data_IF_065214587976
#
_entry.id   IF_065214587976
#
_cell.length_a   1.000
_cell.length_b   1.000
_cell.length_c   1.000
_cell.angle_alpha   90.00
_cell.angle_beta   90.00
_cell.angle_gamma   90.00
#
_symmetry.space_group_name_H-M   'P 1'
#
loop_
_entity.id
_entity.type
_entity.pdbx_description
1 polymer ?
#
# COMPACT_ATOMS: atom_id res chain seq x y z
N UNK A 1 15.28 8.66 13.04
CA UNK A 1 15.19 8.17 12.52
C UNK A 1 13.73 8.44 11.28
N UNK A 2 13.99 8.18 10.19
CA UNK A 2 13.11 8.39 9.34
C UNK A 2 12.01 7.91 9.37
N UNK A 3 10.50 8.55 8.95
CA UNK A 3 9.38 7.82 8.88
C UNK A 3 8.39 8.46 7.60
N UNK A 4 7.84 7.48 7.26
CA UNK A 4 7.26 7.59 5.94
C UNK A 4 5.62 7.97 5.94
N UNK A 5 5.05 8.70 5.44
CA UNK A 5 3.44 9.06 6.18
C UNK A 5 2.50 8.87 4.70
N UNK A 6 1.54 7.55 4.52
CA UNK A 6 1.28 7.55 3.29
C UNK A 6 -0.55 7.96 4.29
N UNK A 7 -1.16 8.84 3.75
CA UNK A 7 -2.33 9.48 3.54
C UNK A 7 -3.82 9.06 2.93
N UNK A 8 -4.63 9.18 3.55
CA UNK A 8 -6.02 8.93 2.54
C UNK A 8 -6.96 9.47 3.13
N UNK A 9 -8.44 9.43 2.54
CA UNK A 9 -9.72 10.42 3.19
C UNK A 9 -9.44 9.76 4.70
N UNK A 10 -9.61 8.78 5.25
CA UNK A 10 -10.37 8.03 5.89
C UNK A 10 -8.93 7.64 7.05
N UNK A 11 -7.79 7.50 6.74
CA UNK A 11 -7.06 6.77 7.13
C UNK A 11 -5.54 6.69 6.92
N UNK A 12 -4.74 7.03 7.86
CA UNK A 12 -2.99 6.81 7.75
C UNK A 12 -2.56 5.65 8.02
N UNK A 13 -1.38 5.54 7.28
CA UNK A 13 -0.64 4.57 7.30
C UNK A 13 0.83 5.02 7.37
N UNK A 14 1.81 4.69 8.83
CA UNK A 14 2.85 4.96 8.90
C UNK A 14 4.43 3.57 8.72
N UNK A 15 5.32 4.52 8.09
CA UNK A 15 6.27 3.04 8.17
C UNK A 15 7.55 3.76 8.01
N UNK A 16 7.92 3.49 8.87
CA UNK A 16 9.26 2.61 10.07
C UNK A 16 9.89 1.94 10.67
N UNK A 17 11.09 2.15 11.43
CA UNK A 17 11.95 1.23 12.30
C UNK A 17 11.09 0.59 13.62
N UNK A 18 10.13 1.48 13.60
CA UNK A 18 9.22 0.96 15.11
C UNK A 18 7.86 1.35 14.62
N UNK A 19 7.47 1.13 13.38
CA UNK A 19 6.05 0.66 12.89
C UNK A 19 5.84 -0.45 12.78
N UNK A 20 4.29 -1.30 12.84
CA UNK A 20 3.98 -2.10 12.64
C UNK A 20 4.48 -2.53 10.97
N UNK A 21 4.08 -3.89 10.69
CA UNK A 21 4.97 -4.08 9.42
C UNK A 21 3.59 -3.50 8.45
N UNK A 22 4.12 -3.01 7.44
CA UNK A 22 3.13 -2.15 6.19
C UNK A 22 3.87 -3.42 5.08
N UNK A 23 1.81 -4.22 5.06
CA UNK A 23 1.57 -4.84 4.10
C UNK A 23 0.95 -4.01 2.57
N UNK A 24 1.82 -3.93 1.29
CA UNK A 24 0.88 -3.34 0.31
C UNK A 24 0.36 -4.58 -0.48
N UNK A 25 -0.93 -4.27 -0.79
CA UNK A 25 -1.96 -5.34 -1.61
C UNK A 25 -0.96 -5.14 -2.67
N UNK A 26 -0.82 -6.10 -3.43
CA UNK A 26 -0.27 -6.11 -5.13
C UNK A 26 -0.92 -6.50 -5.77
N UNK A 27 -2.61 -7.05 -5.42
CA UNK A 27 -3.71 -7.71 -6.22
C UNK A 27 -4.67 -6.60 -7.35
N UNK A 28 -4.36 -5.78 -7.41
CA UNK A 28 -4.99 -4.62 -8.57
C UNK A 28 -3.87 -4.30 -9.41
N UNK A 29 -3.31 -5.19 -10.20
CA UNK A 29 -2.59 -5.54 -11.25
C UNK A 29 -3.47 -5.98 -12.41
N UNK A 30 -3.35 -5.90 -13.55
CA UNK A 30 -3.44 -6.26 -14.96
C UNK A 30 -3.38 -7.25 -15.57
N UNK A 31 -1.80 -7.16 -15.11
CA UNK A 31 -1.00 -8.44 -15.63
C UNK A 31 -1.37 -9.83 -15.46
N UNK A 32 -1.41 -10.52 -16.75
CA UNK A 32 -1.82 -11.93 -16.40
C UNK A 32 -3.59 -11.87 -16.13
N UNK A 33 -4.48 -10.83 -16.13
CA UNK A 33 -5.43 -10.74 -15.51
C UNK A 33 -6.50 -10.25 -16.35
N UNK A 34 -6.97 -10.78 -17.35
CA UNK A 34 -7.96 -10.57 -18.55
C UNK A 34 -8.84 -9.75 -18.32
N UNK A 35 -9.63 -10.03 -17.32
CA UNK A 35 -10.92 -9.36 -16.07
C UNK A 35 -10.74 -7.96 -15.96
N UNK A 36 -9.35 -7.96 -15.14
CA UNK A 36 -8.99 -6.43 -14.97
C UNK A 36 -8.12 -5.65 -16.10
N UNK A 37 -8.00 -6.56 -16.85
CA UNK A 37 -6.89 -5.57 -18.20
C UNK A 37 -8.57 -5.30 -18.69
N UNK A 38 -8.66 -3.65 -19.29
CA UNK A 38 -9.43 -3.02 -19.96
C UNK A 38 -9.26 -3.59 -21.11
#
# INVERSE_FOLDING_TARGET
>A
MTRTIVESKTKTAIIGFDQPFCVIGERINPTGRKKLAA
#
